data_IF_991226597743
#
_entry.id   IF_991226597743
#
_cell.length_a   1.000
_cell.length_b   1.000
_cell.length_c   1.000
_cell.angle_alpha   90.00
_cell.angle_beta   90.00
_cell.angle_gamma   90.00
#
_symmetry.space_group_name_H-M   'P 1'
#
loop_
_entity.id
_entity.type
_entity.pdbx_description
1 polymer ?
#
# COMPACT_ATOMS: atom_id res chain seq x y z
N UNK A 1 -20.32 54.29 -22.48
CA UNK A 1 -20.01 52.48 -23.18
C UNK A 1 -19.28 52.09 -21.99
N UNK A 2 -19.53 51.27 -21.15
CA UNK A 2 -18.86 50.75 -19.86
C UNK A 2 -18.84 49.30 -20.48
N UNK A 3 -17.18 48.82 -20.33
CA UNK A 3 -16.78 47.36 -20.73
C UNK A 3 -17.12 46.53 -19.90
N UNK A 4 -17.69 45.55 -19.85
CA UNK A 4 -18.08 44.04 -19.08
C UNK A 4 -16.86 43.59 -18.63
N UNK A 5 -16.28 43.51 -17.04
CA UNK A 5 -15.54 42.92 -16.94
C UNK A 5 -16.13 41.22 -16.63
N UNK A 6 -15.74 40.48 -17.33
CA UNK A 6 -15.85 39.18 -17.73
C UNK A 6 -14.90 38.38 -16.40
N UNK A 7 -15.62 38.41 -15.19
CA UNK A 7 -14.98 37.72 -13.98
C UNK A 7 -14.40 36.20 -14.03
N UNK A 8 -13.40 35.64 -14.97
CA UNK A 8 -13.64 33.97 -14.80
C UNK A 8 -12.92 33.36 -13.32
N UNK A 9 -14.36 32.85 -12.66
CA UNK A 9 -13.92 31.89 -11.57
C UNK A 9 -13.01 30.83 -12.36
N UNK A 10 -11.79 30.60 -11.97
CA UNK A 10 -11.43 29.38 -12.08
C UNK A 10 -11.75 28.81 -10.56
N UNK A 11 -13.11 27.53 -10.52
CA UNK A 11 -13.40 26.79 -9.55
C UNK A 11 -11.64 25.82 -9.80
N UNK A 12 -11.38 26.15 -9.01
CA UNK A 12 -10.26 25.22 -8.51
C UNK A 12 -11.09 23.86 -7.67
N UNK A 13 -11.23 23.02 -8.18
CA UNK A 13 -11.41 21.63 -7.71
C UNK A 13 -10.29 21.12 -6.68
N UNK A 14 -10.55 21.51 -5.49
CA UNK A 14 -8.86 20.56 -4.80
C UNK A 14 -9.23 19.14 -5.13
N UNK A 15 -8.69 18.77 -6.11
CA UNK A 15 -8.49 17.32 -6.42
C UNK A 15 -7.97 16.73 -4.56
N UNK A 16 -8.73 16.16 -3.80
CA UNK A 16 -8.18 15.45 -2.64
C UNK A 16 -7.64 14.07 -2.88
N UNK A 17 -6.26 14.90 -3.23
CA UNK A 17 -4.96 13.89 -3.32
C UNK A 17 -5.13 13.24 -2.04
N UNK A 18 -5.54 11.85 -1.25
CA UNK A 18 -5.01 11.46 -0.20
C UNK A 18 -3.82 11.27 -0.52
N UNK A 19 -2.72 12.13 -0.45
CA UNK A 19 -1.20 12.23 -0.02
C UNK A 19 -0.81 12.13 1.60
N UNK A 20 -1.09 10.55 1.55
CA UNK A 20 -0.21 10.17 2.91
C UNK A 20 1.18 11.00 2.92
N UNK A 21 1.79 11.98 3.75
CA UNK A 21 2.73 12.27 3.37
C UNK A 21 4.28 11.44 4.16
N UNK A 22 4.53 10.47 2.92
CA UNK A 22 5.23 10.00 3.22
C UNK A 22 6.74 10.40 2.35
N UNK A 23 7.26 11.50 2.66
CA UNK A 23 8.07 11.95 1.40
C UNK A 23 9.17 11.47 0.08
N UNK A 24 9.50 10.25 0.43
CA UNK A 24 10.33 9.25 -0.18
C UNK A 24 9.52 8.23 -0.89
N UNK A 25 8.20 7.70 -0.26
CA UNK A 25 7.83 6.09 -1.00
C UNK A 25 6.77 6.66 -1.38
N UNK A 26 6.53 6.15 -2.97
CA UNK A 26 5.05 5.98 -3.30
C UNK A 26 4.50 4.65 -3.39
N UNK A 27 3.38 4.33 -2.50
CA UNK A 27 2.57 3.34 -2.91
C UNK A 27 1.32 3.37 -3.66
N UNK A 28 1.07 2.05 -4.62
CA UNK A 28 -0.07 1.73 -5.86
C UNK A 28 -0.37 0.79 -4.87
N UNK A 29 -1.39 0.27 -4.92
CA UNK A 29 -2.20 -1.04 -5.26
C UNK A 29 -3.10 -1.13 -6.84
N UNK A 30 -3.07 -1.74 -7.12
CA UNK A 30 -4.34 -2.33 -8.28
C UNK A 30 -4.04 -4.13 -8.65
N UNK A 31 -5.22 -4.10 -9.23
CA UNK A 31 -5.70 -5.76 -9.44
C UNK A 31 -5.14 -6.30 -10.67
N UNK A 32 -4.47 -7.16 -10.55
CA UNK A 32 -4.36 -7.73 -11.75
C UNK A 32 -4.69 -9.44 -11.88
N UNK A 33 -6.38 -9.68 -12.78
CA UNK A 33 -7.13 -10.61 -12.19
C UNK A 33 -7.72 -10.63 -11.14
N UNK A 34 -7.36 -11.77 -10.06
CA UNK A 34 -7.94 -12.27 -8.81
C UNK A 34 -6.61 -12.08 -8.18
N UNK A 35 -5.37 -11.42 -8.23
CA UNK A 35 -4.37 -11.29 -7.83
C UNK A 35 -3.74 -9.56 -7.57
N UNK A 36 -4.11 -8.60 -6.24
CA UNK A 36 -3.80 -7.81 -6.35
C UNK A 36 -2.21 -7.71 -6.12
N UNK A 37 -1.74 -6.14 -6.52
CA UNK A 37 -0.29 -6.16 -7.17
C UNK A 37 -0.29 -4.59 -6.26
N UNK A 38 0.44 -4.77 -5.38
CA UNK A 38 1.42 -3.56 -4.84
C UNK A 38 2.71 -3.31 -4.84
N UNK A 39 2.63 -2.39 -5.47
CA UNK A 39 4.16 -1.32 -6.04
C UNK A 39 4.80 -0.49 -5.35
N UNK A 40 5.45 -0.61 -4.73
CA UNK A 40 6.52 0.52 -3.36
C UNK A 40 7.23 1.14 -4.46
N UNK A 41 7.53 2.62 -4.56
CA UNK A 41 8.53 2.80 -5.47
C UNK A 41 9.20 3.70 -4.51
N UNK A 42 10.33 4.18 -4.75
CA UNK A 42 11.01 5.16 -4.13
C UNK A 42 11.84 6.18 -5.20
N UNK A 43 10.92 7.59 -4.47
CA UNK A 43 10.85 8.83 -5.65
C UNK A 43 12.22 9.53 -5.10
N UNK A 44 13.31 8.96 -4.21
CA UNK A 44 14.51 10.14 -3.48
C UNK A 44 15.80 9.49 -4.78
N UNK A 45 16.76 10.15 -4.76
CA UNK A 45 17.79 9.77 -5.20
C UNK A 45 18.88 9.14 -4.32
N UNK A 46 18.18 8.59 -3.27
CA UNK A 46 19.14 7.75 -2.64
C UNK A 46 18.69 6.47 -2.49
N UNK A 47 19.64 5.21 -1.92
CA UNK A 47 18.78 3.82 -1.70
C UNK A 47 18.02 3.86 -0.33
N UNK A 48 16.78 3.51 -0.61
CA UNK A 48 15.73 2.96 0.40
C UNK A 48 16.36 1.67 0.73
N UNK A 49 16.46 1.06 2.31
CA UNK A 49 16.10 -0.04 2.88
C UNK A 49 14.86 0.06 3.52
N UNK A 50 13.80 -0.73 2.79
CA UNK A 50 12.79 -1.62 3.76
C UNK A 50 12.48 -2.55 4.35
N UNK A 51 11.97 -2.48 5.45
CA UNK A 51 11.97 -4.01 6.08
C UNK A 51 10.65 -4.65 5.53
N UNK A 52 11.02 -5.91 5.38
CA UNK A 52 10.00 -6.32 4.72
C UNK A 52 9.43 -7.29 4.91
N UNK A 53 9.89 -7.76 6.30
CA UNK A 53 9.07 -9.52 6.78
C UNK A 53 8.01 -8.65 7.51
N UNK A 54 6.58 -8.93 7.50
CA UNK A 54 5.49 -8.46 8.16
C UNK A 54 5.00 -9.96 8.90
N UNK A 55 4.32 -9.47 10.08
CA UNK A 55 3.24 -10.69 10.47
C UNK A 55 2.11 -10.55 9.95
N UNK A 56 1.74 -11.87 9.30
CA UNK A 56 0.64 -12.07 9.14
C UNK A 56 -1.00 -11.79 10.46
N UNK A 57 -2.05 -11.03 9.96
CA UNK A 57 -2.93 -10.78 10.37
C UNK A 57 -2.94 -10.37 11.98
N UNK A 58 -1.96 -9.67 12.65
CA UNK A 58 -1.41 -9.54 13.52
C UNK A 58 -1.63 -8.34 14.04
N UNK A 59 -2.11 -7.20 15.22
CA UNK A 59 -2.01 -6.12 14.74
C UNK A 59 -1.17 -5.35 16.42
N UNK A 60 -0.98 -6.61 16.78
CA UNK A 60 -0.15 -6.39 18.59
C UNK A 60 1.34 -6.50 17.79
N UNK A 61 1.98 -6.96 16.44
CA UNK A 61 3.10 -6.78 15.84
C UNK A 61 3.73 -5.01 15.35
N UNK A 62 4.73 -4.46 15.86
CA UNK A 62 5.44 -3.98 15.35
C UNK A 62 5.28 -3.67 13.48
N UNK A 63 5.53 -4.83 12.70
CA UNK A 63 5.32 -4.92 11.63
C UNK A 63 4.54 -6.19 11.15
N UNK A 64 3.27 -5.55 10.25
CA UNK A 64 2.27 -6.27 10.16
C UNK A 64 1.34 -6.02 8.84
N UNK A 65 0.61 -6.56 8.12
CA UNK A 65 -0.22 -7.11 7.21
C UNK A 65 -1.62 -7.21 7.25
N UNK A 66 -2.49 -6.42 7.37
CA UNK A 66 -4.07 -7.12 7.62
C UNK A 66 -4.94 -6.61 6.44
N UNK A 67 -5.39 -8.43 6.32
CA UNK A 67 -6.30 -8.31 5.19
C UNK A 67 -7.93 -8.60 5.47
N UNK A 68 -8.69 -7.03 4.90
CA UNK A 68 -10.32 -7.36 5.45
C UNK A 68 -10.89 -7.94 3.88
N UNK A 69 -11.81 -8.53 4.27
CA UNK A 69 -13.17 -8.56 3.35
C UNK A 69 -14.49 -8.05 3.33
N UNK A 70 -15.23 -6.70 2.76
CA UNK A 70 -16.38 -6.41 2.92
C UNK A 70 -17.49 -7.60 2.78
N UNK A 71 -18.29 -7.38 3.90
CA UNK A 71 -19.36 -8.68 4.02
C UNK A 71 -20.61 -7.83 4.14
N UNK A 72 -21.31 -7.06 3.48
CA UNK A 72 -22.44 -5.80 3.54
C UNK A 72 -21.56 -5.03 4.31
N UNK A 73 -22.48 -4.38 5.38
CA UNK A 73 -21.85 -3.45 6.04
C UNK A 73 -20.65 -3.28 6.89
N UNK A 74 -20.20 -5.07 7.04
CA UNK A 74 -18.90 -5.09 7.93
C UNK A 74 -17.54 -5.67 7.36
N UNK A 75 -16.81 -5.77 7.97
CA UNK A 75 -15.44 -6.04 7.29
C UNK A 75 -15.10 -7.32 8.41
N UNK A 76 -14.71 -8.44 7.20
CA UNK A 76 -13.95 -9.83 7.79
C UNK A 76 -12.65 -9.76 7.71
N UNK A 77 -12.06 -9.87 9.24
CA UNK A 77 -10.45 -10.12 9.04
C UNK A 77 -9.87 -11.15 8.58
N UNK A 78 -8.46 -11.62 8.25
CA UNK A 78 -8.13 -13.06 8.20
C UNK A 78 -8.07 -13.55 6.08
N UNK A 79 -8.07 -12.81 6.00
CA UNK A 79 -8.05 -13.22 4.08
C UNK A 79 -6.86 -13.50 3.58
N UNK A 80 -5.88 -13.02 4.29
CA UNK A 80 -4.53 -13.51 4.17
C UNK A 80 -4.41 -15.02 4.58
N UNK A 81 -5.03 -15.44 5.18
CA UNK A 81 -5.14 -17.06 6.14
C UNK A 81 -5.72 -18.19 5.07
N UNK A 82 -6.27 -17.22 4.03
CA UNK A 82 -7.42 -18.08 3.28
C UNK A 82 -6.27 -18.88 1.87
N UNK A 83 -5.53 -19.27 2.42
CA UNK A 83 -4.58 -19.81 1.08
C UNK A 83 -4.16 -21.02 2.12
N UNK A 84 -4.40 -22.11 1.96
CA UNK A 84 -4.68 -23.06 2.58
C UNK A 84 -3.12 -23.74 2.51
N UNK A 85 -2.34 -23.56 1.50
CA UNK A 85 -0.80 -23.63 1.45
C UNK A 85 0.14 -22.62 1.79
N UNK A 86 -0.72 -21.31 2.60
CA UNK A 86 -0.20 -20.31 2.75
C UNK A 86 -0.11 -20.60 4.34
N UNK A 87 0.64 -21.45 5.14
CA UNK A 87 1.60 -21.93 6.27
C UNK A 87 2.03 -20.64 6.83
N UNK A 88 2.40 -19.65 6.25
CA UNK A 88 3.76 -19.15 6.96
C UNK A 88 2.97 -17.88 7.16
N UNK A 89 3.27 -17.42 8.51
CA UNK A 89 2.88 -16.34 9.65
C UNK A 89 3.08 -15.24 9.26
N UNK A 90 4.03 -15.04 7.85
CA UNK A 90 5.14 -14.10 7.69
C UNK A 90 4.23 -13.61 6.35
N UNK A 91 4.74 -12.34 5.77
CA UNK A 91 4.65 -12.43 4.13
C UNK A 91 5.70 -11.17 3.96
N UNK A 92 6.21 -11.14 2.86
CA UNK A 92 7.46 -10.71 2.50
C UNK A 92 7.16 -9.36 1.02
N UNK A 93 7.39 -8.60 1.68
CA UNK A 93 7.55 -7.38 0.05
C UNK A 93 8.22 -7.57 -0.69
N UNK A 94 8.25 -6.97 -1.87
CA UNK A 94 9.15 -7.81 -2.97
C UNK A 94 9.35 -8.99 -3.25
N UNK A 95 8.52 -9.77 -3.00
CA UNK A 95 8.33 -11.09 -3.46
C UNK A 95 9.62 -12.57 -2.92
N UNK A 96 10.42 -11.35 -2.12
CA UNK A 96 11.68 -12.37 -1.44
C UNK A 96 11.40 -12.19 0.46
N UNK A 97 12.18 -13.79 0.47
CA UNK A 97 12.18 -13.99 1.60
C UNK A 97 13.25 -13.42 2.71
N UNK A 98 13.71 -12.13 2.04
CA UNK A 98 14.77 -11.38 3.25
C UNK A 98 13.75 -10.22 4.24
N UNK A 99 14.51 -10.41 5.49
CA UNK A 99 13.37 -8.81 6.71
C UNK A 99 13.95 -7.83 5.61
N UNK A 100 14.81 -7.73 5.03
CA UNK A 100 14.97 -6.12 4.37
C UNK A 100 15.17 -6.29 3.13
N UNK A 101 14.70 -4.93 2.08
CA UNK A 101 15.51 -5.28 0.86
C UNK A 101 15.40 -3.38 0.61
N UNK A 102 16.32 -3.32 -0.40
CA UNK A 102 16.99 -2.75 -1.11
C UNK A 102 16.10 -1.82 -2.60
N UNK A 103 15.71 -0.44 -2.14
CA UNK A 103 15.26 -0.09 -3.25
C UNK A 103 16.00 0.86 -4.09
N UNK A 104 16.07 0.61 -5.11
CA UNK A 104 17.50 1.78 -5.78
C UNK A 104 16.71 2.81 -5.98
N UNK A 105 17.19 4.48 -6.33
CA UNK A 105 16.87 5.59 -6.52
C UNK A 105 15.82 5.17 -7.94
N UNK A 106 14.76 5.70 -7.46
CA UNK A 106 13.73 6.59 -8.82
C UNK A 106 12.99 4.66 -9.27
N UNK A 107 13.49 3.91 -8.74
CA UNK A 107 13.06 2.39 -8.91
C UNK A 107 12.00 1.79 -7.96
N UNK A 108 11.07 0.99 -7.95
CA UNK A 108 10.02 0.14 -8.00
C UNK A 108 10.68 -1.10 -7.57
N UNK A 109 10.05 -1.97 -6.09
CA UNK A 109 9.75 -3.32 -5.89
C UNK A 109 7.91 -3.36 -6.28
N UNK A 110 7.60 -4.99 -6.56
CA UNK A 110 6.55 -5.17 -6.80
C UNK A 110 6.23 -6.31 -5.87
N UNK A 111 5.02 -6.62 -5.59
CA UNK A 111 5.00 -7.43 -4.07
C UNK A 111 3.52 -8.08 -4.66
N UNK A 112 3.44 -9.62 -4.84
CA UNK A 112 1.86 -9.86 -5.19
C UNK A 112 1.27 -10.85 -3.53
N UNK A 113 -0.30 -9.93 -3.79
CA UNK A 113 -0.94 -10.95 -2.72
C UNK A 113 -1.18 -12.11 -2.93
N UNK A 114 -1.71 -13.09 -2.39
CA UNK A 114 -2.05 -14.07 -2.60
C UNK A 114 -3.59 -13.87 -3.35
N UNK A 115 -3.61 -15.15 -4.14
CA UNK A 115 -5.24 -15.27 -4.77
C UNK A 115 -6.26 -14.53 -3.74
N UNK A 116 -7.05 -13.68 -4.43
CA UNK A 116 -8.47 -13.69 -2.97
C UNK A 116 -9.76 -14.05 -4.77
N UNK A 117 -10.67 -14.65 -3.91
CA UNK A 117 -11.99 -14.77 -3.71
C UNK A 117 -13.04 -13.13 -4.84
N UNK A 118 -13.73 -13.53 -5.50
CA UNK A 118 -14.60 -11.84 -6.08
C UNK A 118 -14.90 -11.54 -4.69
N UNK A 119 -14.98 -10.34 -4.59
CA UNK A 119 -15.45 -9.49 -3.28
C UNK A 119 -14.86 -7.64 -3.68
N UNK A 120 -14.72 -7.58 -2.23
CA UNK A 120 -14.52 -6.12 -2.37
C UNK A 120 -13.43 -5.96 -0.81
N UNK A 121 -12.53 -5.81 -0.79
CA UNK A 121 -11.31 -5.97 0.13
C UNK A 121 -10.53 -4.34 0.25
N UNK A 122 -10.08 -4.70 1.62
CA UNK A 122 -8.79 -3.46 1.94
C UNK A 122 -7.83 -4.08 3.01
N UNK A 123 -6.48 -3.32 3.04
CA UNK A 123 -5.97 -3.45 3.78
C UNK A 123 -4.99 -2.84 4.77
N UNK A 124 -4.45 -3.17 5.35
CA UNK A 124 -3.29 -2.46 6.33
C UNK A 124 -1.88 -2.80 6.37
N UNK A 125 -1.45 -1.96 6.50
CA UNK A 125 0.16 -2.08 6.28
C UNK A 125 1.13 -1.10 7.16
N UNK A 126 1.67 -1.94 7.95
CA UNK A 126 2.69 -1.04 8.75
C UNK A 126 4.14 -1.87 9.02
N UNK A 127 4.88 -1.37 8.62
CA UNK A 127 6.89 -1.47 8.79
C UNK A 127 7.37 -0.29 8.73
N UNK A 128 8.19 -0.17 8.21
CA UNK A 128 9.24 1.42 8.36
C UNK A 128 10.68 1.05 7.38
N UNK A 129 10.70 2.06 7.12
CA UNK A 129 12.24 2.49 6.18
C UNK A 129 13.54 2.71 6.66
N UNK A 130 14.32 2.94 6.29
CA UNK A 130 15.20 3.64 6.53
C UNK A 130 16.00 4.32 5.58
N UNK A 131 16.08 5.64 5.97
CA UNK A 131 16.32 6.49 4.47
C UNK A 131 17.60 7.67 5.12
N UNK A 132 18.83 7.97 4.71
CA UNK A 132 19.75 8.69 5.34
C UNK A 132 19.86 8.93 6.99
N UNK A 133 20.34 6.91 6.79
CA UNK A 133 20.70 6.87 8.67
C UNK A 133 19.48 6.92 9.27
N UNK A 134 18.28 7.09 8.87
CA UNK A 134 17.16 7.54 10.21
C UNK A 134 16.32 6.77 9.78
N UNK A 135 15.65 6.08 10.86
CA UNK A 135 13.98 5.20 10.49
C UNK A 135 13.00 6.57 10.42
N UNK A 136 12.17 5.51 9.74
CA UNK A 136 10.64 6.44 9.24
C UNK A 136 9.68 5.06 9.30
N UNK A 137 8.72 5.50 9.82
CA UNK A 137 7.60 4.35 9.70
C UNK A 137 6.43 4.59 8.60
N UNK A 138 6.24 3.74 8.13
CA UNK A 138 5.17 3.21 6.69
C UNK A 138 3.91 2.30 7.36
N UNK A 139 3.44 2.81 7.29
CA UNK A 139 1.68 2.85 7.34
C UNK A 139 0.90 3.57 6.10
N UNK A 140 0.37 2.48 5.68
CA UNK A 140 -0.29 2.46 4.13
C UNK A 140 -1.10 1.68 4.41
N UNK A 141 -2.80 2.58 3.83
CA UNK A 141 -4.12 1.74 4.32
C UNK A 141 -4.58 2.21 2.44
N UNK A 142 -4.16 1.50 1.42
CA UNK A 142 -4.41 1.47 0.57
C UNK A 142 -6.79 1.69 0.00
N UNK A 143 -7.06 2.63 -1.19
CA UNK A 143 -8.16 2.69 -0.91
C UNK A 143 -8.82 1.22 -1.32
N UNK A 144 -10.30 0.83 -1.21
CA UNK A 144 -11.12 -0.54 -1.10
C UNK A 144 -10.61 -0.78 -2.73
N UNK A 145 -10.81 -2.39 -3.06
CA UNK A 145 -10.26 -3.04 -3.95
C UNK A 145 -11.07 -4.08 -4.19
N UNK A 146 -11.61 -4.04 -5.63
CA UNK A 146 -12.75 -4.84 -6.04
C UNK A 146 -12.35 -5.92 -7.04
N UNK A 147 -12.61 -7.08 -6.77
CA UNK A 147 -11.92 -8.73 -7.69
C UNK A 147 -13.51 -9.07 -8.09
N UNK A 148 -13.18 -8.75 -9.37
CA UNK A 148 -14.60 -9.60 -10.43
C UNK A 148 -14.04 -11.25 -10.78
#
# INVERSE_FOLDING_TARGET
MKPLSILFYFLFFPAFMYSQNKPFLNVTLRVQGHTPLMEIRNTTTDTIQLFSKLKKESKEASTHILGFRKEGKHYTEGVLYSCYECLEDYFYLGNTKNNTIKIAPQSSISTYFPYLSSGTYYFEIQTFYIYQKKRYDLKITPPEINIT
#
